data_IF_297443054323
#
_entry.id   IF_297443054323
#
_cell.length_a   1.000
_cell.length_b   1.000
_cell.length_c   1.000
_cell.angle_alpha   90.00
_cell.angle_beta   90.00
_cell.angle_gamma   90.00
#
_symmetry.space_group_name_H-M   'P 1'
#
loop_
_entity.id
_entity.type
_entity.pdbx_description
1 polymer ?
#
# COMPACT_ATOMS: atom_id res chain seq x y z
N UNK A 1 11.07 -21.69 14.25
CA UNK A 1 11.93 -22.96 14.20
C UNK A 1 12.04 -22.78 15.90
N UNK A 2 12.54 -23.93 16.40
CA UNK A 2 12.61 -24.33 18.08
C UNK A 2 14.33 -25.19 18.27
N UNK A 3 14.81 -24.95 18.11
CA UNK A 3 16.50 -26.11 18.29
C UNK A 3 16.22 -26.50 16.44
N UNK A 4 16.11 -27.55 16.51
CA UNK A 4 16.43 -28.70 15.46
C UNK A 4 15.01 -28.71 14.69
N UNK A 5 13.02 -27.75 14.94
CA UNK A 5 12.40 -28.32 14.23
C UNK A 5 11.56 -27.22 13.73
N UNK A 6 11.37 -27.39 13.01
CA UNK A 6 10.80 -26.52 12.11
C UNK A 6 9.44 -26.80 11.60
N UNK A 7 8.32 -25.65 12.53
CA UNK A 7 7.04 -26.05 11.81
C UNK A 7 6.81 -24.71 10.99
N UNK A 8 5.90 -25.73 10.15
CA UNK A 8 5.61 -24.66 8.77
C UNK A 8 3.92 -24.43 8.75
N UNK A 9 3.59 -23.04 8.76
CA UNK A 9 2.09 -23.02 8.52
C UNK A 9 1.05 -23.65 9.42
N UNK A 10 2.00 -24.25 10.89
CA UNK A 10 1.33 -24.91 12.09
C UNK A 10 1.06 -26.33 11.56
N UNK A 11 1.24 -26.50 10.42
CA UNK A 11 0.85 -28.13 9.68
C UNK A 11 1.98 -29.28 9.49
N UNK A 12 2.74 -28.61 8.30
CA UNK A 12 4.02 -29.79 8.84
C UNK A 12 4.92 -29.21 9.53
N UNK A 13 5.76 -30.64 9.76
CA UNK A 13 6.91 -29.89 11.46
C UNK A 13 7.97 -31.14 10.30
N UNK A 14 9.39 -30.73 10.34
CA UNK A 14 10.34 -30.62 9.96
C UNK A 14 11.67 -30.85 10.89
N UNK A 15 12.07 -32.34 11.13
CA UNK A 15 13.59 -32.30 12.07
C UNK A 15 15.02 -31.80 11.09
N UNK A 16 15.45 -30.84 10.95
CA UNK A 16 16.04 -29.56 10.56
C UNK A 16 17.58 -30.40 10.89
N UNK A 17 17.92 -31.06 11.88
CA UNK A 17 18.98 -32.00 12.12
C UNK A 17 19.28 -33.54 11.20
N UNK A 18 18.40 -33.98 10.89
CA UNK A 18 18.12 -35.33 9.60
C UNK A 18 18.03 -34.83 8.56
N UNK A 19 16.85 -33.74 8.58
CA UNK A 19 16.76 -33.19 6.91
C UNK A 19 16.22 -31.49 7.06
N UNK A 20 17.93 -30.96 6.92
CA UNK A 20 18.06 -29.74 6.51
C UNK A 20 17.25 -28.79 5.55
N UNK A 21 16.46 -29.89 4.36
CA UNK A 21 16.16 -29.44 3.45
C UNK A 21 14.76 -29.78 3.18
N UNK A 22 13.83 -30.12 4.36
CA UNK A 22 12.81 -30.22 4.78
C UNK A 22 11.87 -30.81 3.63
N UNK A 23 12.32 -32.18 3.28
CA UNK A 23 11.93 -33.33 2.49
C UNK A 23 10.84 -33.60 2.86
N UNK A 24 10.90 -34.08 4.33
CA UNK A 24 10.09 -35.12 4.88
C UNK A 24 9.35 -34.46 6.09
N UNK A 25 8.23 -34.60 5.38
CA UNK A 25 7.00 -34.02 6.70
C UNK A 25 6.86 -35.55 7.90
N UNK A 26 7.13 -34.98 9.15
CA UNK A 26 6.96 -35.66 10.80
C UNK A 26 6.18 -35.14 11.22
N UNK A 27 5.17 -34.22 10.94
CA UNK A 27 4.09 -34.14 11.27
C UNK A 27 2.87 -34.82 12.24
N UNK A 28 2.58 -35.93 11.39
CA UNK A 28 1.75 -37.20 11.46
C UNK A 28 2.44 -38.09 13.02
N UNK A 29 3.39 -38.06 12.58
CA UNK A 29 4.84 -38.79 13.30
C UNK A 29 4.62 -38.41 14.72
N UNK A 30 5.16 -37.20 14.87
CA UNK A 30 5.23 -36.34 16.44
C UNK A 30 3.97 -35.55 16.27
N UNK A 31 2.93 -35.63 16.53
CA UNK A 31 1.27 -34.95 16.98
C UNK A 31 1.84 -34.34 17.41
N UNK A 32 2.46 -34.73 19.11
CA UNK A 32 2.52 -34.02 20.02
C UNK A 32 3.65 -32.77 19.99
N UNK A 33 4.94 -32.99 19.46
CA UNK A 33 5.32 -31.81 19.23
C UNK A 33 5.13 -30.62 18.02
N UNK A 34 3.95 -31.25 17.20
CA UNK A 34 3.32 -29.97 16.37
C UNK A 34 2.46 -29.27 17.17
N UNK A 35 1.66 -29.77 18.75
CA UNK A 35 1.32 -28.99 19.63
C UNK A 35 1.90 -28.38 20.23
N UNK A 36 2.88 -28.98 20.85
CA UNK A 36 4.18 -28.16 21.53
C UNK A 36 4.39 -26.63 20.81
N UNK A 37 4.70 -26.85 19.66
CA UNK A 37 5.49 -25.39 18.99
C UNK A 37 3.95 -25.07 18.76
N UNK A 38 2.97 -25.45 18.53
CA UNK A 38 1.83 -24.46 17.88
C UNK A 38 1.47 -23.41 19.77
N UNK A 39 1.69 -24.01 19.90
CA UNK A 39 1.36 -23.12 21.72
C UNK A 39 2.71 -22.63 22.21
N UNK A 40 3.67 -23.12 21.89
CA UNK A 40 4.39 -21.60 22.19
C UNK A 40 4.30 -20.43 20.72
N UNK A 41 3.80 -20.85 19.48
CA UNK A 41 3.87 -19.45 19.10
C UNK A 41 2.71 -18.95 19.50
N UNK A 42 1.58 -19.24 20.11
CA UNK A 42 0.83 -18.84 20.10
C UNK A 42 1.04 -18.13 22.27
N UNK A 43 1.42 -18.42 22.53
CA UNK A 43 2.52 -17.41 23.64
C UNK A 43 3.16 -16.34 23.04
N UNK A 44 4.19 -16.83 22.11
CA UNK A 44 4.84 -15.69 21.78
C UNK A 44 3.91 -14.50 21.35
N UNK A 45 3.49 -15.17 19.91
CA UNK A 45 1.90 -14.37 19.54
C UNK A 45 1.64 -13.47 20.58
N UNK A 46 1.04 -13.90 21.58
CA UNK A 46 0.17 -12.98 22.65
C UNK A 46 1.60 -12.32 23.34
N UNK A 47 2.54 -12.65 23.69
CA UNK A 47 3.52 -11.68 24.79
C UNK A 47 3.80 -11.23 23.76
N UNK A 48 4.55 -11.01 22.99
CA UNK A 48 5.26 -9.77 21.83
C UNK A 48 4.19 -8.63 21.21
N UNK A 49 2.55 -9.14 21.01
CA UNK A 49 1.68 -8.32 20.57
C UNK A 49 0.99 -7.89 21.81
N UNK A 50 1.17 -8.45 22.87
CA UNK A 50 -0.10 -7.82 24.09
C UNK A 50 0.10 -6.32 24.22
N UNK A 51 0.63 -5.47 23.82
CA UNK A 51 0.59 -4.24 23.90
C UNK A 51 1.17 -3.46 22.47
N UNK A 52 0.28 -4.30 21.26
CA UNK A 52 0.54 -3.64 20.07
C UNK A 52 -0.64 -2.67 19.99
N UNK A 53 -0.43 -1.59 20.37
CA UNK A 53 -0.73 -0.36 20.34
C UNK A 53 -0.59 0.59 19.02
N UNK A 54 0.68 0.45 18.74
CA UNK A 54 1.31 1.39 18.13
C UNK A 54 0.96 1.28 16.58
N UNK A 55 -0.29 2.32 16.45
CA UNK A 55 -0.40 2.47 14.52
C UNK A 55 0.73 3.47 14.55
N UNK A 56 1.01 2.96 13.44
CA UNK A 56 2.54 4.19 12.97
C UNK A 56 1.34 4.90 11.53
N UNK A 57 2.15 6.61 12.19
CA UNK A 57 1.73 7.37 11.20
C UNK A 57 2.90 8.30 10.42
N UNK A 58 2.91 8.21 9.56
CA UNK A 58 3.76 8.89 8.53
C UNK A 58 3.99 10.63 8.78
N UNK A 59 5.22 10.91 9.01
CA UNK A 59 5.29 11.85 9.40
C UNK A 59 5.37 13.28 8.44
N UNK A 60 4.50 14.28 8.43
CA UNK A 60 4.87 15.44 7.14
C UNK A 60 4.98 16.61 8.11
N UNK A 61 5.34 17.86 7.24
CA UNK A 61 5.59 18.90 7.89
C UNK A 61 6.84 19.12 8.37
N UNK A 62 8.06 18.36 8.52
CA UNK A 62 9.59 18.18 9.26
C UNK A 62 10.28 19.33 8.45
N UNK A 63 10.80 19.85 9.17
CA UNK A 63 12.25 21.30 8.75
C UNK A 63 13.28 19.91 8.08
N UNK A 64 13.62 18.84 8.20
CA UNK A 64 14.13 18.08 7.87
C UNK A 64 13.94 17.48 6.45
N UNK A 65 12.50 17.24 6.07
CA UNK A 65 12.06 16.87 4.65
C UNK A 65 10.91 17.80 4.39
N UNK A 66 11.41 18.94 3.43
CA UNK A 66 10.54 20.07 3.31
C UNK A 66 9.42 19.82 1.85
N UNK A 67 9.65 18.27 1.11
CA UNK A 67 8.75 17.21 0.32
C UNK A 67 8.79 16.31 0.68
N UNK A 68 7.65 15.14 0.30
CA UNK A 68 7.66 14.04 0.92
C UNK A 68 6.74 13.22 -0.32
N UNK A 69 6.90 12.05 -0.60
CA UNK A 69 6.20 11.21 -1.70
C UNK A 69 5.55 10.17 -0.66
N UNK A 70 4.32 9.97 -0.59
CA UNK A 70 3.21 8.69 -0.13
C UNK A 70 2.90 8.07 -1.64
N UNK A 71 2.89 6.97 -1.54
CA UNK A 71 2.74 6.18 -2.30
C UNK A 71 1.51 4.91 -1.98
N UNK A 72 0.69 4.37 -2.80
CA UNK A 72 -0.45 3.40 -2.47
C UNK A 72 0.53 2.39 -1.61
N UNK A 73 1.43 1.40 -1.25
CA UNK A 73 2.27 1.08 -0.23
C UNK A 73 2.14 1.35 0.97
N UNK A 74 1.81 2.29 1.46
CA UNK A 74 1.37 2.54 2.94
C UNK A 74 -0.24 2.54 3.18
N UNK A 75 -1.30 2.20 2.12
CA UNK A 75 -2.30 2.70 2.25
C UNK A 75 -3.14 1.64 3.23
N UNK A 76 -3.83 2.01 4.30
CA UNK A 76 -4.67 1.55 5.09
C UNK A 76 -6.01 0.99 4.62
N UNK A 77 -6.75 0.31 5.45
CA UNK A 77 -7.79 -0.40 4.45
C UNK A 77 -8.39 -0.31 4.00
N UNK A 78 -7.61 -1.55 2.66
CA UNK A 78 -7.72 -1.42 1.49
C UNK A 78 -9.18 -1.90 0.83
N UNK A 79 -9.65 -0.98 -0.24
CA UNK A 79 -11.29 -1.20 -0.60
C UNK A 79 -10.95 -1.49 -1.93
N UNK A 80 -11.89 -2.39 -2.54
CA UNK A 80 -12.34 -2.02 -4.22
C UNK A 80 -13.32 -0.85 -4.56
N UNK A 81 -13.38 -0.39 -6.06
CA UNK A 81 -14.16 0.83 -6.10
C UNK A 81 -15.72 0.30 -5.50
N UNK A 82 -16.16 -0.68 -5.38
CA UNK A 82 -17.85 -0.78 -4.64
C UNK A 82 -17.80 -0.52 -2.96
N UNK A 83 -16.57 -0.11 -2.69
CA UNK A 83 -16.65 -0.30 -1.09
C UNK A 83 -16.21 -1.66 -0.07
N UNK A 84 -16.28 -3.17 -0.82
CA UNK A 84 -15.83 -4.35 -0.27
C UNK A 84 -14.39 -4.39 -0.08
N UNK A 85 -14.11 -5.48 0.73
CA UNK A 85 -13.14 -5.70 1.06
C UNK A 85 -12.06 -6.21 -0.36
N UNK A 86 -10.79 -5.71 -0.24
CA UNK A 86 -10.19 -6.10 -1.59
C UNK A 86 -9.02 -7.24 -1.39
N UNK A 87 -9.16 -7.87 -0.48
CA UNK A 87 -8.82 -9.49 -0.38
C UNK A 87 -10.04 -10.58 -0.32
N UNK A 88 -9.91 -11.62 -1.14
CA UNK A 88 -10.38 -13.06 -1.21
C UNK A 88 -10.67 -13.44 0.74
N UNK A 89 -11.57 -14.37 0.78
CA UNK A 89 -11.87 -14.85 2.42
C UNK A 89 -10.50 -15.82 2.82
N UNK A 90 -10.06 -15.23 3.63
CA UNK A 90 -9.06 -15.71 4.41
C UNK A 90 -7.41 -15.20 3.65
N UNK A 91 -7.60 -13.89 2.93
CA UNK A 91 -6.43 -13.41 2.42
C UNK A 91 -6.12 -11.74 2.89
N UNK A 92 -4.75 -11.15 2.53
CA UNK A 92 -4.89 -9.97 3.21
C UNK A 92 -5.04 -9.00 2.26
N UNK A 93 -5.85 -7.88 3.01
CA UNK A 93 -5.85 -6.66 1.69
C UNK A 93 -4.73 -6.23 1.30
N UNK A 94 -3.92 -6.40 0.27
CA UNK A 94 -2.81 -5.84 -0.57
C UNK A 94 -3.84 -4.26 -1.07
N UNK A 95 -2.90 -2.84 -0.98
CA UNK A 95 -2.49 -2.42 -1.75
C UNK A 95 -2.19 -2.41 -3.22
N UNK A 96 -1.97 -1.72 -3.94
CA UNK A 96 -1.08 -1.51 -5.37
C UNK A 96 0.41 -1.45 -4.85
N UNK A 97 1.27 -2.59 -5.34
CA UNK A 97 2.44 -2.31 -4.42
C UNK A 97 3.10 -2.72 -5.51
N UNK A 98 3.10 -2.86 -6.82
CA UNK A 98 3.86 -3.19 -7.71
C UNK A 98 3.79 -2.69 -9.42
N UNK A 99 4.22 -2.48 -10.02
CA UNK A 99 4.45 -1.73 -11.16
C UNK A 99 3.19 -2.37 -11.89
N UNK A 100 3.55 -3.63 -12.62
CA UNK A 100 2.69 -3.82 -13.04
C UNK A 100 0.92 -3.60 -12.92
N UNK A 101 0.56 -3.54 -11.59
CA UNK A 101 -0.82 -3.19 -10.94
C UNK A 101 -0.81 -1.90 -11.00
N UNK A 102 0.04 -1.35 -11.07
CA UNK A 102 -0.72 0.55 -11.16
C UNK A 102 -0.77 0.50 -12.70
N UNK A 103 -0.06 -0.03 -13.81
CA UNK A 103 0.16 -0.46 -15.03
C UNK A 103 -1.28 -1.02 -15.50
N UNK A 104 -2.35 -1.70 -15.48
CA UNK A 104 -3.29 -2.04 -15.64
C UNK A 104 -4.36 -1.18 -14.73
N UNK A 105 -4.17 -0.23 -13.91
CA UNK A 105 -4.93 0.60 -13.54
C UNK A 105 -6.24 0.05 -12.14
N UNK A 106 -5.38 -0.62 -11.53
CA UNK A 106 -6.42 -1.61 -10.28
C UNK A 106 -7.08 -0.74 -9.40
N UNK A 107 -8.26 -1.09 -9.68
CA UNK A 107 -9.29 0.17 -9.15
C UNK A 107 -9.68 -0.32 -7.77
N UNK A 108 -8.12 0.17 -7.02
CA UNK A 108 -8.56 -0.25 -5.58
C UNK A 108 -8.49 1.28 -4.55
N UNK A 109 -8.48 1.26 -3.46
CA UNK A 109 -8.51 2.67 -2.80
C UNK A 109 -8.64 2.46 -1.14
N UNK A 110 -7.83 3.31 -0.52
CA UNK A 110 -7.36 3.12 0.77
C UNK A 110 -7.01 4.75 1.23
N UNK A 111 -6.59 4.85 2.67
CA UNK A 111 -6.06 6.14 3.56
C UNK A 111 -4.58 5.98 3.80
N UNK A 112 -3.85 6.51 3.75
CA UNK A 112 -2.66 7.26 4.73
C UNK A 112 -3.13 7.61 6.09
N UNK A 113 -2.62 7.03 6.97
CA UNK A 113 -2.07 7.84 8.66
C UNK A 113 -0.98 8.47 8.50
N UNK A 114 -1.21 9.41 8.71
CA UNK A 114 -0.29 10.87 8.85
C UNK A 114 -0.51 11.72 10.10
N UNK A 115 0.69 11.90 10.21
CA UNK A 115 0.91 13.11 11.61
C UNK A 115 1.28 14.37 10.56
N UNK A 116 1.32 15.79 11.44
CA UNK A 116 1.24 16.85 10.59
C UNK A 116 1.91 17.08 11.50
N UNK A 117 3.40 17.39 11.58
CA UNK A 117 3.90 18.10 12.95
C UNK A 117 3.70 19.40 12.85
N UNK A 118 3.83 19.95 11.56
CA UNK A 118 3.46 21.70 12.20
C UNK A 118 2.15 22.11 11.24
N UNK A 119 1.57 22.79 12.03
CA UNK A 119 0.64 23.86 11.13
C UNK A 119 1.12 24.98 10.32
N UNK A 120 0.27 25.31 9.07
CA UNK A 120 0.64 25.60 7.97
C UNK A 120 -0.50 25.11 6.98
N UNK A 121 0.28 25.97 5.75
CA UNK A 121 -0.14 25.97 3.91
C UNK A 121 0.66 24.22 3.41
N UNK A 122 0.17 23.89 3.13
CA UNK A 122 0.50 22.86 2.16
C UNK A 122 0.15 22.79 0.94
N UNK A 123 1.41 22.37 -0.06
CA UNK A 123 0.97 21.78 -1.45
C UNK A 123 0.91 20.44 -1.79
N UNK A 124 -0.05 19.78 -2.11
CA UNK A 124 -0.85 18.49 -1.91
C UNK A 124 -1.02 18.00 -3.62
N UNK A 125 -0.47 16.96 -3.80
CA UNK A 125 -0.33 16.71 -5.82
C UNK A 125 -0.79 15.46 -5.77
N UNK A 126 -1.98 15.28 -6.42
CA UNK A 126 -2.34 13.71 -6.69
C UNK A 126 -2.04 13.03 -7.93
N UNK A 127 -1.07 11.77 -8.00
CA UNK A 127 -0.68 11.25 -9.12
C UNK A 127 -1.08 9.80 -9.71
N UNK A 128 -1.58 9.70 -10.46
CA UNK A 128 -1.13 7.90 -10.97
C UNK A 128 -0.10 7.48 -11.37
N UNK A 129 0.52 8.68 -11.96
CA UNK A 129 2.08 7.70 -12.36
C UNK A 129 3.10 8.72 -11.50
N UNK A 130 4.46 7.83 -11.65
CA UNK A 130 5.48 8.59 -10.84
C UNK A 130 5.80 9.81 -11.41
N UNK A 131 6.73 11.28 -11.40
CA UNK A 131 6.73 11.88 -11.47
C UNK A 131 7.90 11.73 -13.12
N UNK A 132 8.58 10.79 -12.74
CA UNK A 132 9.63 9.84 -13.50
C UNK A 132 9.09 9.70 -14.09
N UNK A 133 8.07 9.29 -14.52
CA UNK A 133 7.77 8.68 -15.55
C UNK A 133 7.08 9.80 -16.97
N UNK A 134 6.56 10.90 -16.54
CA UNK A 134 6.26 11.99 -17.30
C UNK A 134 5.14 12.02 -17.68
N UNK A 135 3.99 11.35 -17.67
CA UNK A 135 2.85 10.79 -17.86
C UNK A 135 1.67 11.71 -17.04
N UNK A 136 0.45 11.83 -17.92
CA UNK A 136 -0.43 12.04 -17.73
C UNK A 136 -1.47 11.47 -17.04
N UNK A 137 -2.31 12.10 -15.85
CA UNK A 137 -3.25 10.99 -14.60
C UNK A 137 -3.74 9.84 -15.62
N UNK A 138 -4.56 10.50 -16.87
CA UNK A 138 -5.41 9.63 -17.71
C UNK A 138 -4.63 8.69 -18.97
N UNK A 139 -2.87 8.92 -19.17
CA UNK A 139 -2.13 8.80 -19.87
C UNK A 139 -1.89 6.80 -19.28
N UNK A 140 -1.80 5.94 -20.86
CA UNK A 140 -1.34 4.82 -20.70
C UNK A 140 -0.04 5.06 -21.07
N UNK A 141 0.81 3.61 -20.72
CA UNK A 141 2.09 3.62 -21.02
C UNK A 141 2.29 2.36 -21.64
N UNK A 142 3.03 2.28 -23.15
CA UNK A 142 3.73 1.27 -24.09
C UNK A 142 4.41 0.54 -23.10
N UNK A 143 4.17 -1.06 -23.93
CA UNK A 143 4.95 -2.23 -23.25
C UNK A 143 6.79 -1.29 -23.35
N UNK A 144 6.99 -1.90 -22.22
CA UNK A 144 8.69 -1.63 -22.08
C UNK A 144 9.67 -2.77 -22.99
N UNK A 145 10.10 -2.22 -23.82
CA UNK A 145 11.50 -3.00 -24.43
C UNK A 145 12.62 -3.32 -23.83
N UNK A 146 12.70 -2.68 -22.68
CA UNK A 146 13.76 -2.65 -21.97
C UNK A 146 13.88 -4.23 -21.13
N UNK A 147 15.07 -4.94 -21.35
CA UNK A 147 15.65 -5.88 -20.93
C UNK A 147 15.72 -5.96 -19.62
N UNK A 148 15.07 -6.66 -18.70
CA UNK A 148 15.21 -6.67 -17.12
C UNK A 148 16.31 -8.08 -16.81
N UNK A 149 17.21 -7.66 -15.89
CA UNK A 149 17.70 -9.31 -15.56
C UNK A 149 17.55 -10.01 -14.66
N UNK A 150 17.01 -11.34 -15.20
CA UNK A 150 16.25 -12.26 -13.99
C UNK A 150 14.53 -12.20 -14.26
N UNK A 151 14.02 -10.89 -14.63
CA UNK A 151 12.75 -10.87 -15.20
C UNK A 151 11.68 -10.55 -16.63
N UNK A 152 11.02 -10.16 -16.60
CA UNK A 152 10.64 -9.89 -18.12
C UNK A 152 10.20 -8.75 -17.77
N UNK A 153 10.33 -7.80 -19.32
CA UNK A 153 9.86 -6.52 -19.53
C UNK A 153 8.60 -5.81 -19.11
N UNK A 154 8.11 -4.69 -18.56
CA UNK A 154 7.29 -4.12 -17.66
C UNK A 154 6.01 -4.30 -19.15
N UNK A 155 4.45 -5.15 -18.85
CA UNK A 155 3.50 -4.88 -19.94
C UNK A 155 3.44 -3.46 -20.35
N UNK A 156 2.12 -3.27 -21.16
CA UNK A 156 1.43 -2.32 -21.60
C UNK A 156 0.70 -1.66 -20.45
N UNK A 157 0.87 0.08 -20.16
CA UNK A 157 -0.38 -0.12 -19.10
C UNK A 157 -1.84 0.97 -19.51
N UNK A 158 -2.78 1.04 -19.05
CA UNK A 158 -3.88 1.42 -19.99
C UNK A 158 -4.01 2.59 -19.30
N UNK A 159 -5.25 3.74 -20.79
CA UNK A 159 -5.19 4.77 -20.62
C UNK A 159 -6.55 4.23 -19.74
N UNK A 160 -6.50 5.47 -18.65
CA UNK A 160 -8.03 5.33 -18.03
C UNK A 160 -8.74 6.84 -18.19
N UNK A 161 -10.12 6.93 -17.94
CA UNK A 161 -10.91 7.92 -18.14
C UNK A 161 -11.02 8.22 -17.20
N UNK A 162 -10.55 9.13 -16.41
CA UNK A 162 -9.90 9.82 -15.38
C UNK A 162 -10.85 11.42 -15.19
N UNK A 163 -11.56 11.36 -14.34
CA UNK A 163 -12.14 13.27 -14.98
C UNK A 163 -11.68 13.68 -13.99
N UNK A 164 -12.02 13.08 -12.61
CA UNK A 164 -12.01 13.90 -11.54
C UNK A 164 -10.95 13.53 -10.61
N UNK A 165 -10.35 14.09 -9.59
CA UNK A 165 -9.46 13.65 -8.44
C UNK A 165 -10.00 14.22 -7.22
N UNK A 166 -10.00 13.43 -6.45
CA UNK A 166 -10.40 14.21 -4.64
C UNK A 166 -9.59 14.00 -3.49
N UNK A 167 -9.34 14.96 -2.78
CA UNK A 167 -8.54 14.68 -1.77
C UNK A 167 -9.93 15.17 -0.39
N UNK A 168 -9.40 14.43 0.34
CA UNK A 168 -9.97 14.59 1.82
C UNK A 168 -8.97 14.10 2.99
N UNK A 169 -8.98 15.63 3.72
CA UNK A 169 -7.63 15.60 5.27
C UNK A 169 -7.95 16.01 6.21
N UNK A 170 -8.22 15.80 7.13
CA UNK A 170 -9.16 16.82 8.14
C UNK A 170 -10.51 17.35 7.72
N UNK A 171 -10.73 18.97 7.82
CA UNK A 171 -12.08 19.10 7.09
C UNK A 171 -11.58 19.57 5.90
N UNK A 172 -10.39 19.58 4.99
CA UNK A 172 -11.10 19.47 4.07
C UNK A 172 -11.01 18.63 2.76
N UNK A 173 -12.16 18.74 2.31
CA UNK A 173 -12.59 17.59 1.27
C UNK A 173 -13.29 18.47 -0.01
N UNK A 174 -12.32 17.94 -1.07
CA UNK A 174 -12.47 19.14 -2.40
C UNK A 174 -12.27 18.49 -3.37
N UNK A 175 -12.91 18.43 -4.82
CA UNK A 175 -12.65 17.82 -5.86
C UNK A 175 -12.15 18.44 -6.96
N UNK A 176 -11.26 18.61 -7.97
CA UNK A 176 -10.79 19.28 -8.89
C UNK A 176 -11.01 18.44 -10.11
N UNK A 177 -11.23 19.00 -11.41
CA UNK A 177 -11.72 18.35 -13.17
C UNK A 177 -10.35 18.03 -13.09
N UNK A 178 -10.32 16.84 -13.46
CA UNK A 178 -8.73 16.59 -14.32
C UNK A 178 -8.92 16.41 -16.24
N UNK A 179 -7.71 17.50 -16.74
CA UNK A 179 -7.70 17.52 -17.87
C UNK A 179 -6.86 16.38 -18.87
N UNK A 180 -6.84 16.54 -20.08
CA UNK A 180 -5.90 14.90 -20.48
C UNK A 180 -4.18 15.94 -20.31
N UNK A 181 -4.22 16.74 -20.38
CA UNK A 181 -3.05 17.23 -19.89
C UNK A 181 -2.18 17.35 -18.42
N UNK A 182 -3.28 17.08 -17.63
CA UNK A 182 -2.97 17.13 -16.30
C UNK A 182 -2.14 15.88 -15.55
N UNK A 183 -0.69 16.37 -15.34
CA UNK A 183 0.23 15.39 -14.36
C UNK A 183 -0.15 15.03 -13.26
N UNK A 184 -0.65 15.95 -12.64
CA UNK A 184 -0.99 15.89 -11.07
C UNK A 184 -2.32 16.76 -10.76
N UNK A 185 -2.92 16.14 -9.95
CA UNK A 185 -4.08 16.99 -9.86
C UNK A 185 -3.73 17.47 -8.06
N UNK A 186 -3.50 19.35 -8.16
CA UNK A 186 -3.14 20.24 -7.09
C UNK A 186 -3.84 20.44 -6.12
N UNK A 187 -3.87 20.09 -5.43
CA UNK A 187 -4.22 21.52 -3.68
C UNK A 187 -3.43 21.93 -2.44
N UNK A 188 -4.13 23.22 -2.46
CA UNK A 188 -2.88 23.92 -1.09
C UNK A 188 -4.48 23.65 -0.53
N UNK A 189 -4.28 23.38 1.21
CA UNK A 189 -4.50 22.87 2.10
C UNK A 189 -4.08 23.47 3.00
N UNK A 190 -4.84 24.32 4.12
CA UNK A 190 -4.36 24.42 5.32
C UNK A 190 -4.68 23.29 6.61
N UNK A 191 -3.19 22.70 7.27
CA UNK A 191 -3.43 21.69 8.20
C UNK A 191 -2.72 22.38 9.17
N UNK A 192 -3.69 21.71 10.18
CA UNK A 192 -3.59 21.61 11.60
C UNK A 192 -2.91 20.65 11.98
N UNK A 193 -1.61 20.95 13.29
CA UNK A 193 -0.61 20.34 13.59
C UNK A 193 -1.47 18.95 14.49
N UNK A 194 -1.06 17.30 14.21
CA UNK A 194 -1.70 16.20 14.91
C UNK A 194 -1.72 14.96 13.73
N UNK A 195 -2.42 14.11 14.67
CA UNK A 195 -2.75 12.62 13.28
C UNK A 195 -4.24 12.94 12.75
N UNK A 196 -3.71 12.40 11.27
CA UNK A 196 -5.01 12.65 10.97
C UNK A 196 -5.31 11.23 9.51
N UNK A 197 -6.18 10.79 8.92
CA UNK A 197 -6.31 10.35 7.56
C UNK A 197 -6.20 10.92 6.64
N UNK A 198 -5.41 10.84 5.52
CA UNK A 198 -5.69 11.60 4.08
C UNK A 198 -5.72 10.72 3.34
N UNK A 199 -6.76 10.72 2.09
CA UNK A 199 -7.74 9.70 1.41
C UNK A 199 -7.98 10.70 -0.02
N UNK A 200 -7.82 9.71 -0.45
CA UNK A 200 -7.99 10.39 -2.39
C UNK A 200 -8.75 9.73 -3.29
N UNK A 201 -9.07 9.89 -4.11
CA UNK A 201 -10.22 9.32 -5.20
C UNK A 201 -9.56 9.72 -6.44
N UNK A 202 -9.51 9.06 -7.77
CA UNK A 202 -9.99 9.59 -9.19
C UNK A 202 -11.01 9.01 -9.35
N UNK A 203 -11.46 9.43 -10.08
CA UNK A 203 -13.18 8.89 -10.77
C UNK A 203 -13.20 9.15 -12.04
N UNK A 204 -14.29 8.25 -12.60
CA UNK A 204 -13.73 8.64 -13.96
C UNK A 204 -15.58 8.02 -14.38
N UNK A 205 -15.73 7.48 -15.93
CA UNK A 205 -17.25 6.85 -16.26
C UNK A 205 -17.40 5.44 -16.16
N UNK A 206 -18.43 4.65 -15.96
CA UNK A 206 -18.55 3.52 -15.92
C UNK A 206 -18.01 3.36 -14.82
N UNK A 207 -17.97 3.72 -13.20
CA UNK A 207 -17.71 3.14 -12.14
C UNK A 207 -16.15 3.62 -11.85
N UNK A 208 -15.46 4.08 -12.75
CA UNK A 208 -14.16 3.79 -12.54
C UNK A 208 -13.97 4.64 -11.08
N UNK A 209 -13.38 4.20 -10.26
CA UNK A 209 -12.51 4.49 -9.14
C UNK A 209 -11.32 4.04 -8.52
N UNK A 210 -10.32 4.87 -7.99
CA UNK A 210 -9.03 4.78 -7.50
C UNK A 210 -8.64 4.98 -6.49
N UNK A 211 -7.49 5.28 -5.70
CA UNK A 211 -6.78 6.24 -4.90
C UNK A 211 -5.61 6.84 -6.49
N UNK A 212 -5.64 7.75 -5.57
CA UNK A 212 -4.06 8.18 -6.01
C UNK A 212 -2.96 7.35 -5.67
N UNK A 213 -2.14 6.71 -6.87
CA UNK A 213 -0.95 5.82 -5.95
C UNK A 213 0.36 6.40 -5.79
N UNK A 214 0.27 7.67 -6.01
CA UNK A 214 1.37 9.02 -5.51
C UNK A 214 0.67 10.10 -5.39
N UNK A 215 1.14 10.41 -3.83
CA UNK A 215 0.95 12.28 -3.34
C UNK A 215 2.44 12.85 -3.20
N UNK A 216 2.14 13.83 -3.51
CA UNK A 216 3.91 15.06 -3.28
C UNK A 216 3.33 16.13 -2.71
N UNK A 217 3.77 15.94 -1.69
CA UNK A 217 3.26 16.96 -0.29
C UNK A 217 4.47 17.97 -0.28
N UNK A 218 4.33 19.26 0.03
CA UNK A 218 5.27 19.93 0.43
C UNK A 218 4.63 21.01 1.53
N UNK A 219 5.67 21.87 1.96
CA UNK A 219 5.06 23.21 2.30
C UNK A 219 4.92 24.24 1.86
N UNK A 220 4.06 24.90 1.56
CA UNK A 220 4.52 26.41 1.23
C UNK A 220 4.87 27.52 1.98
N UNK A 221 5.86 28.04 1.68
CA UNK A 221 6.83 28.83 2.32
C UNK A 221 6.23 30.40 3.35
#
# INVERSE_FOLDING_TARGET
MQKNWRLVYGKELYDMRNDPGQRIDVAKIYPDKVKEMRGLYEEWFADVFSDYKTRSYIQIGSNKAKSMVLTSHDWMEVIKADGTRAASPGGEDTPPFAHPQMRRGWQRNGYWDIEVLREGKYKIELARWPEEAGRTITDGIPASNVSIPGGEPFGEGIALDIKNARLKIQEFDSTVSVMEETKTAEFTVALRKGKTKLRTWFTGDEGLSLGAYWVYISNEE
#
